data_IF_716729683188
#
_entry.id   IF_716729683188
#
_cell.length_a   1.000
_cell.length_b   1.000
_cell.length_c   1.000
_cell.angle_alpha   90.00
_cell.angle_beta   90.00
_cell.angle_gamma   90.00
#
_symmetry.space_group_name_H-M   'P 1'
#
loop_
_entity.id
_entity.type
_entity.pdbx_description
1 polymer ?
#
# COMPACT_ATOMS: atom_id res chain seq x y z
N UNK A 1 -10.71 24.91 37.06
CA UNK A 1 -9.45 25.36 36.12
C UNK A 1 -9.80 24.75 34.71
N UNK A 2 -10.57 25.77 33.89
CA UNK A 2 -10.80 24.99 32.52
C UNK A 2 -10.03 24.08 32.07
N UNK A 3 -9.80 22.72 31.33
CA UNK A 3 -9.54 22.02 30.98
C UNK A 3 -9.84 22.42 29.87
N UNK A 4 -9.23 22.72 28.73
CA UNK A 4 -9.66 22.68 27.06
C UNK A 4 -10.45 20.91 26.68
N UNK A 5 -11.55 21.78 26.16
CA UNK A 5 -12.62 20.54 26.04
C UNK A 5 -12.09 20.08 24.65
N UNK A 6 -10.87 20.63 23.59
CA UNK A 6 -10.25 20.29 22.12
C UNK A 6 -9.88 18.94 22.41
N UNK A 7 -9.98 18.11 21.47
CA UNK A 7 -9.39 16.82 21.46
C UNK A 7 -8.23 17.32 21.10
N UNK A 8 -6.78 17.23 21.03
CA UNK A 8 -5.66 17.19 20.68
C UNK A 8 -5.56 15.56 19.51
N UNK A 9 -5.28 15.95 18.08
CA UNK A 9 -5.08 14.35 17.65
C UNK A 9 -3.41 14.71 16.65
N UNK A 10 -3.24 13.05 16.80
CA UNK A 10 -2.34 13.31 15.99
C UNK A 10 -1.69 11.75 15.23
N UNK A 11 -1.06 12.14 14.00
CA UNK A 11 -1.13 11.72 13.14
C UNK A 11 -0.04 11.13 12.52
N UNK A 12 0.37 9.41 12.17
CA UNK A 12 1.73 9.39 12.13
C UNK A 12 1.44 8.94 10.12
N UNK A 13 2.32 9.73 9.75
CA UNK A 13 2.47 9.60 7.69
C UNK A 13 2.19 11.13 7.37
N UNK A 14 2.84 11.58 6.82
CA UNK A 14 2.86 12.79 5.75
C UNK A 14 2.67 11.88 4.34
N UNK A 15 2.22 11.05 4.26
CA UNK A 15 2.00 10.83 3.10
C UNK A 15 -0.09 11.10 2.79
N UNK A 16 -0.23 10.33 1.45
CA UNK A 16 -1.81 11.28 1.21
C UNK A 16 -2.89 10.93 2.31
N UNK A 17 -2.94 10.09 2.97
CA UNK A 17 -3.85 9.33 4.12
C UNK A 17 -3.81 10.51 5.21
N UNK A 18 -2.14 11.16 5.73
CA UNK A 18 -2.33 11.79 6.61
C UNK A 18 -2.49 13.16 6.59
N UNK A 19 -2.24 13.54 5.12
CA UNK A 19 -3.17 14.77 4.98
C UNK A 19 -4.60 14.86 4.67
N UNK A 20 -4.66 14.10 3.97
CA UNK A 20 -6.68 13.81 4.28
C UNK A 20 -6.72 13.80 5.42
N UNK A 21 -6.01 13.67 6.86
CA UNK A 21 -6.67 13.98 7.68
C UNK A 21 -6.73 14.94 8.42
N UNK A 22 -5.08 15.41 8.03
CA UNK A 22 -4.78 16.93 9.02
C UNK A 22 -5.75 17.71 8.25
N UNK A 23 -6.04 17.77 7.11
CA UNK A 23 -7.05 18.69 5.85
C UNK A 23 -8.87 19.03 6.65
N UNK A 24 -8.89 17.38 6.91
CA UNK A 24 -10.39 17.32 7.59
C UNK A 24 -10.04 17.89 9.39
N UNK A 25 -9.52 18.04 9.77
CA UNK A 25 -9.08 18.31 11.29
C UNK A 25 -9.14 20.06 11.00
N UNK A 26 -8.13 20.66 10.10
CA UNK A 26 -8.48 22.21 10.03
C UNK A 26 -9.74 22.34 9.41
N UNK A 27 -10.30 21.67 8.48
CA UNK A 27 -11.27 22.22 8.45
C UNK A 27 -12.78 22.25 9.58
N UNK A 28 -12.45 22.19 10.86
CA UNK A 28 -12.96 21.73 11.68
C UNK A 28 -12.81 22.42 12.79
N UNK A 29 -12.16 23.90 13.29
CA UNK A 29 -11.41 24.17 14.61
C UNK A 29 -12.33 24.52 15.50
N UNK A 30 -13.71 24.58 15.14
CA UNK A 30 -14.78 24.38 16.41
C UNK A 30 -14.58 22.93 17.08
N UNK A 31 -14.09 22.25 16.69
CA UNK A 31 -14.79 20.68 17.10
C UNK A 31 -13.03 19.82 17.54
N UNK A 32 -11.63 20.38 16.74
CA UNK A 32 -10.56 19.68 16.98
C UNK A 32 -9.53 20.56 17.42
N UNK A 33 -8.65 20.45 17.98
CA UNK A 33 -7.07 21.54 18.27
C UNK A 33 -6.30 20.96 17.02
N UNK A 34 -5.72 21.81 16.37
CA UNK A 34 -4.80 21.59 14.85
C UNK A 34 -4.35 20.15 15.35
N UNK A 35 -3.95 19.77 13.93
CA UNK A 35 -3.14 18.39 14.07
C UNK A 35 -1.49 18.47 14.15
N UNK A 36 -0.97 17.76 14.76
CA UNK A 36 -0.02 16.83 14.59
C UNK A 36 0.41 15.64 13.85
N UNK A 37 1.21 15.73 12.42
CA UNK A 37 1.33 14.89 11.59
C UNK A 37 2.92 14.35 12.02
N UNK A 38 3.17 13.59 12.14
CA UNK A 38 4.83 12.56 12.13
C UNK A 38 5.09 12.20 10.67
N UNK A 39 5.97 12.69 9.93
CA UNK A 39 6.33 11.99 9.15
C UNK A 39 8.18 11.84 9.05
N UNK A 40 8.85 11.00 8.81
CA UNK A 40 9.46 10.17 8.64
C UNK A 40 10.71 10.52 8.22
N UNK A 41 10.36 11.11 6.84
CA UNK A 41 10.95 11.87 6.26
C UNK A 41 10.80 13.42 6.37
N UNK A 42 11.59 13.87 5.00
CA UNK A 42 11.44 15.39 5.15
C UNK A 42 11.08 15.78 3.67
N UNK A 43 10.34 14.80 3.77
CA UNK A 43 9.31 14.79 2.20
C UNK A 43 7.91 14.64 2.65
N UNK A 44 7.24 15.17 1.47
CA UNK A 44 5.69 15.05 1.54
C UNK A 44 5.10 14.11 0.51
N UNK A 45 4.04 13.24 0.83
CA UNK A 45 3.86 12.22 -0.43
C UNK A 45 3.83 10.67 0.09
N UNK A 46 4.85 10.26 0.72
CA UNK A 46 4.85 9.08 1.38
C UNK A 46 5.19 8.32 -0.08
N UNK A 47 4.61 7.27 -0.12
CA UNK A 47 4.80 6.14 -1.46
C UNK A 47 5.10 7.37 -2.54
N UNK A 48 4.48 8.47 -3.20
CA UNK A 48 4.19 9.26 -3.92
C UNK A 48 5.89 10.12 -4.04
N UNK A 49 6.77 10.32 -3.28
CA UNK A 49 8.24 10.65 -3.08
C UNK A 49 8.81 9.96 -4.10
N UNK A 50 9.22 9.72 -5.28
CA UNK A 50 10.61 9.28 -5.55
C UNK A 50 11.80 9.56 -5.17
N UNK A 51 12.54 8.99 -4.64
CA UNK A 51 13.85 8.58 -4.30
C UNK A 51 14.76 7.42 -4.88
N UNK A 52 15.85 7.68 -5.60
CA UNK A 52 16.54 6.83 -6.12
C UNK A 52 17.32 5.96 -4.98
N UNK A 53 17.66 6.39 -3.76
CA UNK A 53 17.80 5.71 -2.88
C UNK A 53 17.27 4.60 -2.22
N UNK A 54 17.83 3.07 -2.13
CA UNK A 54 17.03 1.85 -1.20
C UNK A 54 17.98 1.29 -0.25
N UNK A 55 17.13 0.69 0.35
CA UNK A 55 17.68 0.33 1.74
C UNK A 55 16.89 0.96 2.77
N UNK A 56 18.41 1.41 3.79
CA UNK A 56 18.35 2.10 4.54
C UNK A 56 18.94 3.55 4.20
N UNK A 57 18.54 4.62 5.41
CA UNK A 57 19.39 5.83 5.02
C UNK A 57 20.44 6.37 6.30
N UNK A 58 21.27 6.87 6.24
CA UNK A 58 22.79 6.81 6.50
C UNK A 58 22.18 7.06 8.48
N UNK A 59 21.01 7.12 9.02
CA UNK A 59 20.65 6.92 10.44
C UNK A 59 20.17 5.91 10.19
N UNK A 60 20.03 4.83 9.71
CA UNK A 60 19.52 3.37 10.05
C UNK A 60 18.10 3.18 9.67
N UNK A 61 17.53 4.04 9.48
CA UNK A 61 15.39 4.12 9.12
C UNK A 61 15.53 3.81 7.75
N UNK A 62 14.66 2.85 7.30
CA UNK A 62 14.32 2.25 6.10
C UNK A 62 13.74 3.00 5.25
N UNK A 63 14.04 2.95 3.68
CA UNK A 63 13.01 3.75 2.72
C UNK A 63 11.59 3.36 2.55
N UNK A 64 10.91 4.37 2.81
CA UNK A 64 9.68 4.26 2.67
C UNK A 64 9.21 3.66 1.33
N UNK A 65 9.73 4.81 0.80
CA UNK A 65 9.29 4.98 -0.85
C UNK A 65 9.43 3.52 -1.55
N UNK A 66 8.53 3.22 -2.43
CA UNK A 66 8.98 1.87 -3.32
C UNK A 66 8.81 2.57 -5.06
N UNK A 67 8.33 3.54 -4.82
CA UNK A 67 8.26 3.99 -6.21
C UNK A 67 9.44 4.10 -7.36
N UNK A 68 9.19 3.82 -8.66
CA UNK A 68 10.29 3.86 -9.88
C UNK A 68 9.98 4.90 -10.80
N UNK A 69 10.99 5.29 -11.39
CA UNK A 69 11.45 6.48 -12.01
C UNK A 69 10.56 6.84 -12.64
N UNK A 70 10.14 5.82 -13.92
CA UNK A 70 9.04 6.08 -14.74
C UNK A 70 7.48 5.66 -14.91
N UNK A 71 7.35 5.46 -13.49
CA UNK A 71 6.08 4.85 -12.93
C UNK A 71 4.90 5.65 -13.13
N UNK A 72 3.75 5.27 -13.74
CA UNK A 72 2.65 6.25 -13.87
C UNK A 72 1.30 4.92 -13.34
N UNK A 73 0.07 5.87 -13.07
CA UNK A 73 -0.69 5.75 -12.30
C UNK A 73 -1.56 4.79 -12.99
N UNK A 74 -2.19 3.44 -12.40
CA UNK A 74 -2.86 2.36 -13.04
C UNK A 74 -4.41 2.93 -13.12
N UNK A 75 -5.00 3.90 -11.99
CA UNK A 75 -6.15 4.28 -11.39
C UNK A 75 -6.23 5.88 -12.76
N UNK A 76 -7.02 5.98 -13.69
CA UNK A 76 -7.95 7.65 -13.83
C UNK A 76 -7.33 8.28 -13.25
N UNK A 77 -7.04 9.62 -13.25
CA UNK A 77 -6.87 11.06 -12.11
C UNK A 77 -8.23 10.82 -12.07
N UNK A 78 -9.21 10.86 -12.34
CA UNK A 78 -10.24 11.56 -12.24
C UNK A 78 -11.17 10.55 -10.86
N UNK A 79 -10.57 9.27 -11.03
CA UNK A 79 -10.84 8.32 -9.79
C UNK A 79 -10.08 8.12 -8.42
N UNK A 80 -8.96 8.82 -8.94
CA UNK A 80 -8.16 8.99 -7.93
C UNK A 80 -7.66 10.37 -6.91
N UNK A 81 -8.74 11.40 -7.24
CA UNK A 81 -8.31 12.52 -6.62
C UNK A 81 -9.11 12.43 -5.38
N UNK A 82 -8.97 13.53 -4.53
CA UNK A 82 -9.80 13.89 -3.46
C UNK A 82 -10.60 14.70 -4.26
N UNK A 83 -12.36 14.50 -3.14
CA UNK A 83 -13.53 14.67 -3.37
C UNK A 83 -13.31 16.56 -3.66
N UNK A 84 -12.63 17.42 -2.98
CA UNK A 84 -12.76 18.55 -2.98
C UNK A 84 -11.38 19.01 -3.53
N UNK A 85 -10.59 18.44 -3.95
CA UNK A 85 -9.20 18.75 -5.24
C UNK A 85 -8.84 18.21 -6.16
N UNK A 86 -10.10 18.39 -7.04
CA UNK A 86 -9.35 17.60 -8.23
C UNK A 86 -8.03 18.48 -8.98
N UNK A 87 -7.81 17.33 -9.82
CA UNK A 87 -6.69 17.46 -10.58
C UNK A 87 -7.22 18.68 -11.87
N UNK A 88 -5.87 19.25 -12.62
CA UNK A 88 -6.46 19.72 -13.75
C UNK A 88 -6.80 19.04 -14.84
N UNK A 89 -7.91 19.49 -15.63
CA UNK A 89 -8.45 18.79 -16.71
C UNK A 89 -7.43 18.38 -17.99
N UNK A 90 -6.50 19.33 -18.06
CA UNK A 90 -5.88 19.16 -19.24
C UNK A 90 -4.96 18.11 -18.73
N UNK A 91 -4.58 17.33 -17.70
CA UNK A 91 -3.61 16.51 -17.39
C UNK A 91 -4.27 14.92 -18.36
N UNK A 92 -3.50 14.25 -18.67
CA UNK A 92 -3.88 12.90 -19.13
C UNK A 92 -4.13 12.13 -18.32
N UNK A 93 -5.04 11.30 -18.05
CA UNK A 93 -6.11 10.54 -17.30
C UNK A 93 -5.04 9.48 -16.39
N UNK A 94 -4.03 8.74 -16.87
CA UNK A 94 -2.85 8.39 -16.33
C UNK A 94 -1.64 8.80 -16.38
N UNK A 95 -1.59 9.46 -14.81
CA UNK A 95 -0.15 10.20 -14.53
C UNK A 95 0.81 9.43 -14.30
N UNK A 96 1.93 10.56 -14.41
CA UNK A 96 3.08 10.28 -14.23
C UNK A 96 3.34 10.62 -12.73
N UNK A 97 4.13 9.57 -11.93
CA UNK A 97 4.33 9.81 -10.09
C UNK A 97 4.21 11.04 -9.67
N UNK A 98 5.74 12.09 -10.45
CA UNK A 98 5.62 13.28 -10.27
C UNK A 98 4.79 14.26 -10.16
N UNK A 99 3.67 14.39 -11.35
CA UNK A 99 2.32 14.74 -11.16
C UNK A 99 1.37 14.50 -10.05
N UNK A 100 1.25 13.31 -9.64
CA UNK A 100 0.95 12.94 -8.34
C UNK A 100 1.08 13.46 -7.10
N UNK A 101 2.64 13.45 -6.85
CA UNK A 101 3.37 14.25 -5.68
C UNK A 101 3.14 15.60 -5.64
N UNK A 102 3.74 16.40 -7.12
CA UNK A 102 2.90 17.74 -7.05
C UNK A 102 1.63 17.93 -6.78
N UNK A 103 0.36 17.44 -6.92
CA UNK A 103 -0.59 17.61 -6.80
C UNK A 103 -0.68 17.39 -5.25
N UNK A 104 -0.25 16.60 -4.74
CA UNK A 104 0.00 16.26 -2.90
C UNK A 104 1.07 17.83 -2.09
N UNK A 105 1.64 18.18 -2.62
CA UNK A 105 2.41 19.10 -2.53
C UNK A 105 1.33 20.25 -2.49
N UNK A 106 0.10 20.60 -3.62
CA UNK A 106 -0.26 21.71 -3.95
C UNK A 106 -1.65 21.40 -2.83
N UNK A 107 -1.95 20.37 -2.61
CA UNK A 107 -3.06 19.98 -1.41
C UNK A 107 -2.50 20.49 0.02
N UNK A 108 -1.37 20.16 -0.04
CA UNK A 108 -0.65 20.41 1.40
C UNK A 108 -0.37 22.21 1.43
N UNK A 109 -0.14 22.58 0.37
CA UNK A 109 -0.53 24.02 0.56
C UNK A 109 -1.96 24.55 0.72
N UNK A 110 -2.65 24.38 -0.27
CA UNK A 110 -3.93 24.83 -0.28
C UNK A 110 -4.35 25.07 0.80
N UNK A 111 -4.28 23.91 1.91
CA UNK A 111 -4.80 23.62 3.21
C UNK A 111 -4.40 23.92 4.42
N UNK A 112 -3.33 24.81 4.09
CA UNK A 112 -1.96 25.37 5.09
C UNK A 112 -1.89 24.31 6.30
N UNK A 113 -1.37 22.57 5.96
CA UNK A 113 -0.98 21.45 6.45
C UNK A 113 0.32 21.86 7.10
N UNK A 114 1.26 22.55 6.17
CA UNK A 114 2.60 22.12 5.96
C UNK A 114 3.15 22.26 7.48
N UNK A 115 2.80 23.47 8.35
CA UNK A 115 2.92 24.08 9.81
C UNK A 115 2.84 22.75 11.04
N UNK A 116 1.65 22.33 10.40
CA UNK A 116 1.37 21.15 11.33
C UNK A 116 2.51 19.72 11.50
N UNK A 117 3.43 19.74 10.25
CA UNK A 117 4.19 18.70 10.03
C UNK A 117 5.56 18.34 10.43
N UNK A 118 5.51 17.04 11.56
CA UNK A 118 7.17 17.48 12.28
C UNK A 118 7.84 15.86 11.26
N UNK A 119 9.06 16.20 10.63
CA UNK A 119 9.82 15.68 9.80
C UNK A 119 10.43 15.01 10.73
N UNK A 120 11.37 13.77 9.93
CA UNK A 120 12.54 13.08 10.74
C UNK A 120 11.91 12.46 12.24
N UNK A 121 10.63 12.00 12.09
CA UNK A 121 9.97 11.59 13.11
C UNK A 121 10.05 10.32 12.88
N UNK A 122 10.62 9.02 13.80
CA UNK A 122 10.33 7.60 13.29
C UNK A 122 9.95 7.00 14.50
N UNK A 123 8.96 6.28 14.28
CA UNK A 123 8.61 6.03 15.48
C UNK A 123 8.90 4.09 15.73
N UNK A 124 9.83 3.41 16.06
CA UNK A 124 10.40 2.47 16.76
C UNK A 124 10.52 1.68 15.26
N UNK A 125 11.08 1.75 14.49
CA UNK A 125 11.19 0.63 12.86
C UNK A 125 12.52 -0.52 13.33
N UNK A 126 11.70 -1.22 12.92
CA UNK A 126 12.37 -3.04 12.78
C UNK A 126 11.72 -3.77 11.27
N UNK A 127 12.37 -3.59 10.29
CA UNK A 127 11.91 -4.43 9.11
C UNK A 127 12.74 -5.95 9.11
N UNK A 128 11.83 -7.13 8.86
CA UNK A 128 12.59 -8.15 8.55
C UNK A 128 11.37 -9.03 7.29
N UNK A 129 12.62 -9.05 6.75
CA UNK A 129 11.98 -9.95 5.37
C UNK A 129 13.26 -10.78 5.84
N UNK A 130 12.47 -12.16 5.62
CA UNK A 130 12.77 -13.26 5.73
C UNK A 130 12.09 -14.01 5.11
N UNK A 131 12.97 -14.89 3.43
CA UNK A 131 13.11 -15.71 2.65
C UNK A 131 13.54 -16.92 2.93
N UNK A 132 13.34 -18.27 3.30
CA UNK A 132 13.61 -19.87 3.33
C UNK A 132 12.97 -20.61 1.92
N UNK A 133 13.86 -20.77 0.79
CA UNK A 133 13.59 -21.27 0.02
C UNK A 133 14.13 -22.56 0.42
N UNK A 134 12.66 -23.59 0.17
CA UNK A 134 13.69 -25.12 0.26
C UNK A 134 14.04 -25.62 -0.33
N UNK A 135 15.56 -26.42 0.07
CA UNK A 135 16.22 -27.26 -0.79
C UNK A 135 17.65 -26.45 -0.54
N UNK A 136 17.95 -25.76 0.40
CA UNK A 136 19.52 -25.33 0.11
C UNK A 136 20.11 -25.17 1.59
N UNK A 137 19.98 -26.71 1.89
CA UNK A 137 20.10 -27.43 3.50
C UNK A 137 21.89 -28.26 3.11
N UNK A 138 22.04 -28.37 1.73
CA UNK A 138 23.48 -29.04 1.42
C UNK A 138 24.43 -28.79 0.51
N UNK A 139 24.59 -27.46 0.35
CA UNK A 139 25.64 -26.78 -0.67
C UNK A 139 27.02 -25.97 0.22
N UNK A 140 27.65 -27.53 0.61
CA UNK A 140 28.85 -27.35 1.58
C UNK A 140 30.02 -27.62 0.57
N UNK A 141 30.60 -27.63 -0.59
CA UNK A 141 31.33 -27.52 -1.83
C UNK A 141 31.35 -27.11 -3.35
N UNK A 142 30.30 -26.16 -3.83
CA UNK A 142 29.93 -26.23 -5.12
C UNK A 142 30.43 -25.18 -5.59
N UNK A 143 30.86 -24.28 -6.75
CA UNK A 143 31.17 -23.13 -7.53
C UNK A 143 29.96 -22.03 -7.17
N UNK A 144 30.06 -21.37 -6.31
CA UNK A 144 28.84 -20.35 -5.65
C UNK A 144 28.39 -19.52 -7.12
N UNK A 145 27.50 -19.77 -7.28
CA UNK A 145 26.37 -19.02 -8.34
C UNK A 145 25.57 -18.15 -7.14
N UNK A 146 26.44 -16.43 -7.86
CA UNK A 146 25.65 -15.49 -7.01
C UNK A 146 24.68 -14.49 -8.06
N UNK A 147 23.46 -15.36 -7.84
CA UNK A 147 22.39 -14.10 -8.75
C UNK A 147 22.78 -12.78 -7.29
N UNK A 148 22.19 -11.86 -8.57
CA UNK A 148 21.82 -10.81 -7.75
C UNK A 148 19.97 -10.90 -7.57
N UNK A 149 19.54 -10.57 -6.28
CA UNK A 149 18.05 -10.61 -5.97
C UNK A 149 18.02 -9.21 -5.84
N UNK A 150 16.71 -9.07 -6.09
CA UNK A 150 16.28 -7.98 -5.35
C UNK A 150 14.67 -8.39 -5.22
N UNK A 151 13.76 -7.12 -4.35
CA UNK A 151 12.69 -6.70 -4.47
C UNK A 151 12.32 -5.66 -5.04
N UNK A 152 10.94 -5.73 -5.81
CA UNK A 152 10.04 -5.01 -6.13
C UNK A 152 10.56 -3.63 -5.64
N UNK A 153 10.17 -3.14 -3.83
CA UNK A 153 10.61 -2.36 -3.17
C UNK A 153 11.63 -1.41 -3.79
N UNK A 154 12.85 -2.22 -4.15
CA UNK A 154 14.29 -1.71 -4.36
C UNK A 154 14.44 -1.52 -5.66
N UNK A 155 13.29 -1.72 -6.73
CA UNK A 155 13.18 -1.43 -7.80
C UNK A 155 13.75 -0.08 -8.15
N UNK A 156 13.93 0.59 -9.10
CA UNK A 156 14.22 2.13 -9.12
C UNK A 156 13.92 2.68 -10.82
N UNK A 157 14.70 1.44 -11.87
CA UNK A 157 15.03 2.10 -13.11
C UNK A 157 15.45 1.01 -14.13
N UNK A 158 15.44 1.02 -15.33
CA UNK A 158 15.28 -1.04 -16.00
C UNK A 158 16.92 -0.50 -16.23
N UNK A 159 17.64 0.39 -16.36
CA UNK A 159 19.12 0.37 -17.36
C UNK A 159 19.80 -0.83 -17.03
N UNK A 160 19.72 -1.23 -15.35
CA UNK A 160 20.65 -2.14 -14.11
C UNK A 160 20.79 -3.38 -15.09
N UNK A 161 18.92 -3.91 -15.81
CA UNK A 161 18.70 -5.03 -16.18
C UNK A 161 19.16 -5.28 -17.53
N UNK A 162 19.65 -3.99 -18.31
CA UNK A 162 19.92 -3.94 -19.77
C UNK A 162 21.03 -5.50 -20.13
N UNK A 163 20.57 -5.97 -21.35
CA UNK A 163 20.76 -7.28 -21.69
C UNK A 163 20.95 -8.72 -20.84
N UNK A 164 19.78 -8.71 -19.28
CA UNK A 164 20.62 -9.40 -18.49
C UNK A 164 19.23 -10.53 -18.72
N UNK A 165 19.30 -11.73 -17.94
CA UNK A 165 18.17 -12.75 -18.29
C UNK A 165 17.77 -12.03 -16.81
N UNK A 166 16.26 -12.48 -16.52
CA UNK A 166 15.46 -11.63 -15.58
C UNK A 166 14.33 -12.77 -15.19
N UNK A 167 14.63 -13.53 -14.08
CA UNK A 167 12.94 -13.81 -13.25
C UNK A 167 12.19 -12.85 -12.59
N UNK A 168 11.43 -12.82 -13.11
CA UNK A 168 9.79 -12.15 -11.92
C UNK A 168 9.25 -13.06 -11.33
N UNK A 169 9.53 -13.03 -9.77
CA UNK A 169 8.78 -13.77 -9.05
C UNK A 169 7.13 -13.06 -8.66
N UNK A 170 6.33 -13.39 -9.33
CA UNK A 170 4.94 -12.42 -8.90
C UNK A 170 4.05 -11.86 -9.71
N UNK A 171 3.40 -12.78 -10.71
CA UNK A 171 2.98 -12.32 -12.13
C UNK A 171 1.78 -11.06 -11.55
N UNK A 172 1.62 -10.35 -10.84
CA UNK A 172 0.40 -8.99 -10.47
C UNK A 172 1.19 -7.89 -10.89
N UNK A 173 0.52 -6.93 -10.53
CA UNK A 173 0.35 -5.26 -10.13
C UNK A 173 2.21 -5.15 -10.97
N UNK A 174 2.67 -4.89 -10.13
CA UNK A 174 4.98 -4.68 -10.14
C UNK A 174 5.35 -5.57 -10.84
N UNK A 175 5.18 -6.63 -10.77
CA UNK A 175 5.75 -7.90 -11.55
C UNK A 175 5.16 -7.86 -12.99
N UNK A 176 4.22 -7.55 -13.19
CA UNK A 176 3.59 -6.99 -15.17
C UNK A 176 4.24 -5.86 -15.05
N UNK A 177 4.19 -4.94 -14.60
CA UNK A 177 4.84 -3.70 -14.55
C UNK A 177 6.22 -3.24 -14.59
N UNK A 178 6.95 -3.97 -13.89
CA UNK A 178 8.28 -3.90 -14.03
C UNK A 178 8.72 -4.85 -15.21
N UNK A 179 7.92 -5.58 -15.75
CA UNK A 179 8.24 -6.96 -16.78
C UNK A 179 8.81 -6.00 -17.67
N UNK A 180 7.32 -5.24 -18.30
CA UNK A 180 7.41 -4.10 -19.57
C UNK A 180 8.32 -3.60 -19.49
N UNK A 181 8.92 -2.70 -18.35
CA UNK A 181 10.02 -1.59 -18.21
C UNK A 181 11.20 -2.11 -18.38
N UNK A 182 11.75 -3.17 -18.03
CA UNK A 182 13.02 -4.12 -18.02
C UNK A 182 13.19 -4.82 -19.45
N UNK A 183 11.53 -5.69 -19.74
CA UNK A 183 11.80 -5.37 -21.32
C UNK A 183 12.44 -4.69 -22.61
N UNK A 184 11.82 -3.24 -22.19
CA UNK A 184 12.74 -2.29 -23.19
C UNK A 184 13.83 -1.71 -23.24
N UNK A 185 14.72 -2.01 -22.27
CA UNK A 185 15.92 -2.75 -22.08
C UNK A 185 16.65 -3.89 -22.68
N UNK A 186 15.95 -4.66 -23.33
CA UNK A 186 16.04 -6.05 -23.59
C UNK A 186 16.73 -6.49 -22.97
N UNK A 187 16.07 -6.75 -21.64
CA UNK A 187 16.02 -7.82 -20.82
C UNK A 187 15.82 -9.21 -21.24
N UNK A 188 15.82 -10.36 -21.23
CA UNK A 188 15.19 -11.38 -21.03
C UNK A 188 14.26 -11.74 -20.19
N UNK A 189 12.78 -11.36 -20.05
CA UNK A 189 11.88 -11.88 -19.00
C UNK A 189 11.01 -12.63 -18.76
N UNK A 190 11.40 -13.16 -17.77
CA UNK A 190 10.45 -14.67 -17.48
C UNK A 190 9.79 -14.43 -16.15
N UNK A 191 8.20 -14.46 -16.62
CA UNK A 191 7.38 -14.08 -15.42
C UNK A 191 6.67 -15.00 -15.18
N UNK A 192 6.53 -15.31 -13.40
CA UNK A 192 6.02 -16.67 -12.73
C UNK A 192 4.97 -16.22 -11.45
N UNK A 193 4.03 -17.15 -11.40
CA UNK A 193 3.95 -18.39 -12.19
C UNK A 193 2.91 -17.53 -13.49
N UNK A 194 2.40 -18.55 -14.55
CA UNK A 194 1.79 -18.53 -15.37
C UNK A 194 0.34 -17.72 -15.42
N UNK A 195 0.07 -16.48 -15.60
CA UNK A 195 -1.46 -15.50 -15.80
C UNK A 195 -2.09 -16.45 -16.77
N UNK A 196 -3.62 -16.22 -16.97
CA UNK A 196 -4.36 -16.62 -17.56
C UNK A 196 -4.10 -15.64 -18.51
N UNK A 197 -4.00 -13.95 -19.09
CA UNK A 197 -4.11 -13.60 -20.30
C UNK A 197 -2.11 -13.51 -20.82
N UNK A 198 -1.87 -13.85 -22.22
CA UNK A 198 -0.87 -13.80 -22.51
C UNK A 198 -0.02 -12.59 -22.01
N UNK A 199 1.61 -12.62 -21.76
CA UNK A 199 2.48 -11.44 -21.43
C UNK A 199 2.35 -10.63 -22.68
N UNK A 200 3.22 -9.19 -22.34
CA UNK A 200 3.10 -8.57 -23.22
C UNK A 200 4.08 -8.99 -24.34
N UNK A 201 3.98 -8.09 -25.16
CA UNK A 201 5.30 -8.53 -26.13
C UNK A 201 6.72 -8.46 -25.94
N UNK A 202 7.82 -9.29 -25.95
CA UNK A 202 9.10 -9.10 -25.32
C UNK A 202 8.80 -10.90 -23.55
N UNK A 203 7.66 -10.69 -23.23
CA UNK A 203 8.23 -11.28 -21.99
C UNK A 203 7.57 -12.60 -22.23
N UNK A 204 8.02 -13.51 -22.04
CA UNK A 204 8.24 -14.99 -21.66
C UNK A 204 7.25 -15.43 -20.15
N UNK A 205 6.28 -16.53 -19.90
CA UNK A 205 5.36 -16.60 -18.93
C UNK A 205 6.48 -18.21 -18.24
N UNK A 206 6.25 -18.58 -17.16
CA UNK A 206 7.00 -20.07 -16.93
C UNK A 206 6.29 -19.99 -15.72
N UNK A 207 5.72 -21.30 -15.25
CA UNK A 207 4.88 -21.76 -14.44
C UNK A 207 5.33 -21.51 -12.89
N UNK A 208 4.88 -21.97 -12.05
CA UNK A 208 5.42 -21.82 -10.11
C UNK A 208 6.96 -22.78 -10.04
N UNK A 209 7.84 -21.40 -9.61
CA UNK A 209 9.32 -22.04 -9.56
C UNK A 209 8.71 -23.45 -8.06
N UNK A 210 9.54 -24.27 -8.71
CA UNK A 210 9.26 -25.67 -7.60
C UNK A 210 10.61 -25.89 -6.81
N UNK A 211 11.62 -25.62 -7.45
CA UNK A 211 13.25 -25.41 -7.08
C UNK A 211 14.25 -24.68 -8.19
N UNK A 212 15.43 -25.58 -6.92
CA UNK A 212 16.97 -24.90 -8.23
C UNK A 212 17.58 -25.76 -8.07
N UNK A 213 17.97 -26.17 -9.29
CA UNK A 213 19.08 -26.95 -9.35
C UNK A 213 20.74 -27.04 -9.01
N UNK A 214 21.40 -27.84 -9.06
CA UNK A 214 22.98 -27.75 -8.38
C UNK A 214 23.33 -26.34 -9.31
N UNK A 215 23.38 -26.15 -10.35
CA UNK A 215 23.72 -25.07 -11.22
C UNK A 215 23.28 -23.92 -10.72
N UNK A 216 22.66 -23.51 -10.06
CA UNK A 216 21.20 -22.54 -10.00
C UNK A 216 20.69 -21.92 -10.83
N UNK A 217 20.09 -22.80 -11.82
CA UNK A 217 19.18 -22.73 -12.52
C UNK A 217 17.92 -23.08 -12.09
N UNK A 218 16.81 -22.43 -12.07
CA UNK A 218 15.24 -22.09 -11.71
C UNK A 218 14.67 -23.38 -12.28
N UNK A 219 14.22 -24.18 -11.70
CA UNK A 219 12.95 -25.22 -12.11
C UNK A 219 11.52 -24.56 -12.05
N UNK A 220 11.09 -25.01 -12.83
CA UNK A 220 9.32 -24.65 -13.32
C UNK A 220 8.73 -25.46 -13.25
N UNK A 221 7.26 -25.82 -12.90
CA UNK A 221 5.99 -26.69 -12.63
C UNK A 221 6.10 -27.12 -14.03
N UNK A 222 5.83 -26.50 -15.02
CA UNK A 222 5.78 -27.09 -16.89
C UNK A 222 6.96 -27.75 -16.66
N UNK A 223 8.43 -28.00 -16.07
CA UNK A 223 9.29 -28.83 -16.59
C UNK A 223 10.19 -27.99 -17.53
N UNK A 224 10.13 -26.42 -17.47
CA UNK A 224 11.32 -25.30 -17.82
C UNK A 224 12.45 -25.38 -16.92
N UNK A 225 13.45 -25.38 -17.57
CA UNK A 225 14.82 -24.79 -16.69
C UNK A 225 15.14 -23.59 -17.08
N UNK A 226 15.42 -22.69 -16.14
CA UNK A 226 15.73 -21.06 -16.35
C UNK A 226 16.73 -20.71 -15.97
N UNK A 227 18.07 -20.67 -16.26
CA UNK A 227 19.21 -19.62 -15.60
C UNK A 227 18.60 -18.27 -15.99
N UNK A 228 18.78 -17.86 -14.82
CA UNK A 228 18.79 -16.75 -15.18
C UNK A 228 19.83 -15.45 -13.93
N UNK A 229 20.23 -14.11 -14.07
CA UNK A 229 20.87 -13.09 -13.36
C UNK A 229 20.89 -12.61 -12.95
N UNK A 230 18.94 -12.24 -12.97
CA UNK A 230 18.50 -11.74 -11.68
C UNK A 230 17.49 -12.40 -11.33
N UNK A 231 16.91 -12.53 -9.64
CA UNK A 231 15.53 -12.92 -9.38
C UNK A 231 15.41 -11.62 -8.76
N UNK A 232 14.05 -11.03 -9.48
CA UNK A 232 13.57 -10.14 -9.20
C UNK A 232 11.63 -10.37 -8.37
N UNK A 233 11.95 -10.36 -7.04
CA UNK A 233 10.68 -10.28 -6.25
C UNK A 233 9.63 -9.51 -6.14
N UNK A 234 8.36 -9.65 -6.94
CA UNK A 234 7.27 -9.14 -7.34
C UNK A 234 6.01 -9.78 -5.92
N UNK A 235 6.16 -9.89 -4.82
CA UNK A 235 5.50 -10.81 -4.34
C UNK A 235 4.35 -10.55 -3.36
N UNK A 236 4.29 -8.57 -3.25
CA UNK A 236 3.84 -7.68 -2.39
C UNK A 236 4.79 -7.40 -1.32
N UNK A 237 3.93 -6.77 -0.16
CA UNK A 237 4.22 -6.53 1.09
C UNK A 237 3.64 -7.20 2.24
N UNK A 238 3.92 -7.13 3.14
CA UNK A 238 3.66 -7.36 4.52
C UNK A 238 3.22 -5.86 5.63
N UNK A 239 2.07 -5.56 6.19
CA UNK A 239 1.94 -4.40 7.34
C UNK A 239 3.34 -5.15 8.56
N UNK A 240 3.37 -4.18 9.15
CA UNK A 240 4.46 -3.29 9.85
C UNK A 240 4.18 -2.56 10.37
N UNK A 241 4.06 -2.77 12.25
CA UNK A 241 3.91 -0.95 12.72
C UNK A 241 4.91 -1.89 14.05
N UNK A 242 5.77 -1.98 13.86
CA UNK A 242 6.83 -2.22 15.05
C UNK A 242 6.81 -0.95 16.32
N UNK A 243 6.12 0.50 16.34
CA UNK A 243 6.38 1.04 17.14
C UNK A 243 4.77 0.61 18.23
N UNK A 244 3.71 0.34 17.57
CA UNK A 244 2.63 -0.05 17.92
C UNK A 244 2.60 -1.30 18.38
N UNK A 245 3.83 -2.69 18.13
CA UNK A 245 4.00 -3.62 18.04
C UNK A 245 5.60 -4.50 18.30
N UNK A 246 6.08 -4.22 19.46
CA UNK A 246 7.23 -4.05 19.64
C UNK A 246 7.74 -5.77 19.37
N UNK A 247 8.88 -6.09 18.63
CA UNK A 247 9.44 -7.72 18.43
C UNK A 247 9.36 -8.54 19.99
N UNK A 248 8.25 -9.20 20.06
CA UNK A 248 8.12 -10.38 21.31
C UNK A 248 6.71 -9.83 21.90
N UNK A 249 5.65 -9.65 21.39
CA UNK A 249 4.31 -9.53 21.87
C UNK A 249 3.48 -10.13 21.08
N UNK A 250 3.94 -11.22 20.57
CA UNK A 250 2.95 -12.30 19.87
C UNK A 250 2.08 -11.70 18.41
N UNK A 251 1.65 -10.47 18.94
CA UNK A 251 1.09 -9.52 17.89
C UNK A 251 1.58 -9.42 16.74
N UNK A 252 2.16 -10.28 15.72
CA UNK A 252 2.72 -10.29 14.14
C UNK A 252 1.54 -10.23 13.80
N UNK A 253 1.39 -9.11 13.05
CA UNK A 253 0.15 -9.34 11.62
C UNK A 253 -1.32 -9.30 12.01
N UNK A 254 -1.43 -10.39 12.28
CA UNK A 254 -2.78 -10.84 12.70
C UNK A 254 -4.02 -10.01 12.87
N UNK A 255 -3.70 -8.63 13.79
CA UNK A 255 -4.59 -7.43 13.87
C UNK A 255 -5.03 -6.94 12.56
N UNK A 256 -4.40 -6.82 11.58
CA UNK A 256 -5.00 -5.91 10.30
C UNK A 256 -5.43 -7.01 8.98
N UNK A 257 -5.54 -8.42 9.43
CA UNK A 257 -5.73 -9.55 8.64
C UNK A 257 -7.13 -9.96 8.48
N UNK A 258 -8.23 -9.35 8.97
CA UNK A 258 -9.64 -9.12 9.43
C UNK A 258 -10.27 -7.46 9.35
N UNK A 259 -11.45 -8.02 7.94
CA UNK A 259 -12.01 -6.99 7.40
C UNK A 259 -13.06 -6.24 7.50
N UNK A 260 -13.80 -5.40 7.70
CA UNK A 260 -14.62 -4.68 8.04
C UNK A 260 -14.77 -3.27 8.70
N UNK A 261 -14.39 -3.78 10.39
CA UNK A 261 -14.28 -2.50 11.40
C UNK A 261 -13.21 -1.95 11.80
N UNK A 262 -11.85 -2.50 11.46
CA UNK A 262 -11.06 -2.26 12.58
C UNK A 262 -10.12 -0.83 11.23
N UNK A 263 -11.02 0.23 11.54
CA UNK A 263 -10.55 1.48 11.93
C UNK A 263 -10.31 1.65 13.47
N UNK A 264 -11.06 1.22 14.65
CA UNK A 264 -10.65 0.91 15.64
C UNK A 264 -10.36 0.05 15.91
N UNK A 265 -9.31 0.07 17.00
CA UNK A 265 -8.42 -1.04 17.20
C UNK A 265 -9.30 -1.70 18.25
N UNK A 266 -9.75 -2.58 18.04
CA UNK A 266 -10.93 -3.22 19.22
C UNK A 266 -10.17 -3.37 20.77
N UNK A 267 -10.61 -2.73 21.77
CA UNK A 267 -10.18 -2.04 22.63
C UNK A 267 -9.34 -0.93 22.93
N UNK A 268 -9.15 -0.21 21.81
CA UNK A 268 -8.47 1.18 21.69
C UNK A 268 -9.46 1.73 20.98
N UNK A 269 -11.03 2.69 21.68
CA UNK A 269 -11.45 2.99 20.34
C UNK A 269 -11.35 4.40 20.05
N UNK A 270 -10.03 4.95 20.20
CA UNK A 270 -9.60 6.10 19.96
C UNK A 270 -7.94 5.74 18.73
N UNK A 271 -7.82 5.25 18.17
CA UNK A 271 -7.13 4.47 17.56
C UNK A 271 -7.37 4.38 16.16
N UNK A 272 -7.47 5.02 15.08
CA UNK A 272 -7.93 4.91 13.72
C UNK A 272 -6.77 4.37 12.73
N UNK A 273 -6.96 3.17 11.92
CA UNK A 273 -6.07 3.15 10.55
C UNK A 273 -6.24 3.18 9.81
N UNK A 274 -5.92 4.49 8.79
CA UNK A 274 -6.73 5.01 7.84
C UNK A 274 -5.50 3.78 6.61
N UNK A 275 -6.37 3.52 5.33
CA UNK A 275 -5.26 2.83 4.19
C UNK A 275 -5.24 2.26 4.09
N UNK A 276 -5.65 0.71 5.23
CA UNK A 276 -5.05 -0.65 5.45
C UNK A 276 -5.62 -1.70 4.49
N UNK A 277 -6.92 -1.60 3.91
CA UNK A 277 -7.87 -1.85 3.01
C UNK A 277 -6.56 -1.91 1.53
N UNK A 278 -6.85 -2.84 0.55
CA UNK A 278 -6.63 -3.08 -0.51
C UNK A 278 -7.58 -3.11 -1.63
N UNK A 279 -7.03 -2.76 -3.27
CA UNK A 279 -7.95 -2.92 -4.48
C UNK A 279 -9.03 -2.00 -4.19
N UNK A 280 -8.83 -0.67 -4.05
CA UNK A 280 -9.25 0.68 -3.90
C UNK A 280 -9.30 1.85 -4.41
N UNK A 281 -9.87 2.49 -4.74
CA UNK A 281 -9.85 3.84 -4.90
C UNK A 281 -8.96 4.92 -3.90
N UNK A 282 -7.91 4.97 -3.87
CA UNK A 282 -7.63 5.21 -2.58
C UNK A 282 -7.62 6.35 -2.06
N UNK A 283 -7.46 7.99 -2.85
CA UNK A 283 -7.97 9.18 -2.15
C UNK A 283 -9.42 9.45 -1.47
N UNK A 284 -10.06 9.01 -2.81
CA UNK A 284 -11.46 8.70 -2.04
C UNK A 284 -11.96 7.57 -0.57
N UNK A 285 -11.20 6.73 -1.13
CA UNK A 285 -11.22 5.87 0.22
C UNK A 285 -10.60 6.37 1.69
N UNK A 286 -9.60 7.11 1.62
CA UNK A 286 -8.66 7.99 2.64
C UNK A 286 -10.06 8.43 3.16
N UNK A 287 -10.23 9.65 2.37
CA UNK A 287 -11.63 10.79 2.75
C UNK A 287 -12.83 9.78 3.37
N UNK A 288 -13.60 9.02 2.86
CA UNK A 288 -14.36 8.47 3.62
C UNK A 288 -13.64 7.59 4.88
N UNK A 289 -12.75 7.22 5.43
CA UNK A 289 -12.39 6.40 6.39
C UNK A 289 -11.69 7.74 7.60
N UNK A 290 -11.43 8.80 7.37
CA UNK A 290 -10.66 10.12 7.50
C UNK A 290 -12.47 11.12 8.23
N UNK A 291 -13.24 10.61 7.46
CA UNK A 291 -14.68 11.61 7.39
C UNK A 291 -15.37 10.32 9.01
N UNK A 292 -15.40 9.19 9.05
CA UNK A 292 -16.08 8.25 9.57
C UNK A 292 -14.97 8.41 10.56
N UNK A 293 -13.76 8.50 11.14
CA UNK A 293 -13.48 8.10 12.34
C UNK A 293 -12.67 9.64 12.82
N UNK A 294 -13.55 10.87 11.84
CA UNK A 294 -13.45 12.51 12.73
C UNK A 294 -14.95 12.22 13.45
N UNK A 295 -16.20 11.85 12.96
CA UNK A 295 -17.11 11.50 13.41
C UNK A 295 -17.58 10.86 14.43
N UNK A 296 -16.49 9.71 14.60
CA UNK A 296 -16.25 9.01 16.11
C UNK A 296 -15.73 9.59 17.36
N UNK A 297 -14.54 10.10 16.75
CA UNK A 297 -13.50 10.94 17.92
C UNK A 297 -14.29 12.20 17.97
N UNK A 298 -15.03 12.64 17.09
CA UNK A 298 -15.96 14.03 18.20
C UNK A 298 -17.01 13.64 18.66
N UNK A 299 -17.39 12.13 18.56
CA UNK A 299 -18.64 12.03 19.04
C UNK A 299 -20.04 12.23 18.41
N UNK A 300 -20.23 12.76 17.25
CA UNK A 300 -21.14 12.73 16.24
C UNK A 300 -21.47 11.21 15.80
N UNK A 301 -20.56 10.49 16.06
CA UNK A 301 -20.94 9.04 15.58
C UNK A 301 -20.84 8.09 16.80
N UNK A 302 -21.42 6.82 17.20
CA UNK A 302 -21.23 5.77 18.10
C UNK A 302 -20.77 4.56 17.23
N UNK A 303 -19.23 3.89 17.76
CA UNK A 303 -19.55 2.46 17.39
C UNK A 303 -19.90 1.53 18.45
N UNK A 304 -20.06 0.21 17.64
CA UNK A 304 -20.97 -0.75 18.45
C UNK A 304 -19.81 -1.08 19.42
N UNK A 305 -21.16 -1.99 20.43
CA UNK A 305 -20.06 -2.58 21.26
C UNK A 305 -18.83 -3.45 20.94
N UNK A 306 -17.72 -3.73 21.62
CA UNK A 306 -16.85 -4.50 21.35
C UNK A 306 -16.66 -5.52 20.55
N UNK A 307 -18.16 -6.47 21.77
CA UNK A 307 -18.91 -7.67 20.92
C UNK A 307 -19.21 -7.94 19.76
N UNK A 308 -20.15 -7.06 19.45
CA UNK A 308 -20.42 -6.84 18.29
C UNK A 308 -19.84 -6.20 16.80
N UNK A 309 -18.39 -5.74 17.41
CA UNK A 309 -17.58 -5.43 16.52
C UNK A 309 -16.64 -6.69 16.05
N UNK A 310 -16.38 -7.69 16.71
CA UNK A 310 -15.91 -8.95 16.88
C UNK A 310 -16.51 -9.54 16.26
N UNK A 311 -17.88 -9.77 16.68
CA UNK A 311 -18.65 -10.74 15.93
C UNK A 311 -19.00 -10.27 14.68
N UNK A 312 -18.97 -9.04 14.39
CA UNK A 312 -18.74 -8.22 12.49
C UNK A 312 -17.96 -9.27 12.00
N UNK A 313 -16.56 -9.21 12.76
CA UNK A 313 -15.59 -9.22 12.20
C UNK A 313 -15.54 -10.88 11.85
N UNK A 314 -15.66 -11.82 12.72
CA UNK A 314 -15.79 -13.12 12.34
C UNK A 314 -16.77 -13.26 11.56
N UNK A 315 -17.84 -12.45 11.26
CA UNK A 315 -18.74 -13.08 10.08
C UNK A 315 -18.50 -12.99 8.53
N UNK A 316 -17.61 -11.76 8.85
CA UNK A 316 -16.97 -11.24 7.45
C UNK A 316 -15.99 -12.20 7.30
N UNK A 317 -14.90 -12.81 8.19
CA UNK A 317 -13.79 -13.47 8.29
C UNK A 317 -14.41 -14.78 6.99
N UNK A 318 -15.54 -15.49 8.14
CA UNK A 318 -16.58 -16.49 7.64
C UNK A 318 -16.66 -16.62 6.48
N UNK A 319 -17.30 -15.40 6.00
CA UNK A 319 -18.08 -15.67 4.47
C UNK A 319 -17.07 -15.27 3.31
N UNK A 320 -16.10 -14.44 3.66
CA UNK A 320 -14.96 -14.34 2.55
C UNK A 320 -13.87 -16.13 2.54
N UNK A 321 -14.27 -16.81 3.82
CA UNK A 321 -13.34 -18.28 3.78
C UNK A 321 -14.59 -19.14 2.82
N UNK A 322 -16.08 -19.06 3.17
CA UNK A 322 -16.94 -20.18 1.82
C UNK A 322 -17.07 -19.55 0.74
N UNK A 323 -16.31 -18.21 0.35
CA UNK A 323 -16.09 -17.40 -1.11
C UNK A 323 -14.85 -18.03 -1.66
N UNK A 324 -14.21 -19.14 -0.95
CA UNK A 324 -12.66 -19.15 -0.91
C UNK A 324 -11.90 -18.03 -1.46
N UNK A 325 -11.91 -16.88 -0.72
CA UNK A 325 -10.97 -15.45 -0.61
C UNK A 325 -10.05 -16.27 0.60
N UNK A 326 -8.27 -16.31 -0.07
CA UNK A 326 -7.08 -16.56 0.79
C UNK A 326 -7.37 -15.56 1.54
N UNK A 327 -6.66 -16.02 2.91
CA UNK A 327 -6.75 -15.23 4.33
C UNK A 327 -5.71 -13.98 3.88
N UNK A 328 -4.55 -14.28 2.75
CA UNK A 328 -3.70 -12.74 2.38
C UNK A 328 -4.59 -11.60 1.26
N UNK A 329 -5.50 -11.95 1.38
CA UNK A 329 -6.77 -11.12 0.18
C UNK A 329 -7.89 -10.32 1.18
N UNK A 330 -8.24 -11.03 2.56
CA UNK A 330 -9.14 -10.59 3.01
C UNK A 330 -9.10 -9.09 3.05
N UNK A 331 -8.15 -8.21 3.70
CA UNK A 331 -8.50 -6.97 3.41
C UNK A 331 -8.84 -6.04 1.75
N UNK A 332 -8.86 -7.16 0.87
CA UNK A 332 -9.09 -6.96 -0.98
C UNK A 332 -10.87 -6.25 -0.17
N UNK A 333 -10.79 -5.19 -0.44
CA UNK A 333 -12.33 -4.42 -1.01
C UNK A 333 -13.14 -4.59 -2.41
N UNK A 334 -12.02 -4.16 -3.47
CA UNK A 334 -12.49 -4.73 -4.99
C UNK A 334 -14.00 -4.25 -5.09
N UNK A 335 -15.11 -5.64 -5.14
CA UNK A 335 -16.17 -5.01 -5.58
C UNK A 335 -16.91 -4.27 -4.42
N UNK A 336 -16.82 -4.89 -3.02
CA UNK A 336 -17.13 -4.59 -1.70
C UNK A 336 -17.19 -3.03 -1.39
N UNK A 337 -16.23 -2.27 -2.20
CA UNK A 337 -15.88 -0.86 -1.80
C UNK A 337 -17.13 0.17 -1.97
N UNK A 338 -18.21 -0.07 -2.93
CA UNK A 338 -18.99 0.68 -2.48
C UNK A 338 -19.97 0.42 -1.31
N UNK A 339 -20.30 -0.64 -0.73
CA UNK A 339 -21.06 -1.15 0.40
C UNK A 339 -20.40 -0.58 1.68
N UNK A 340 -19.08 -0.69 1.73
CA UNK A 340 -18.16 -0.12 2.72
C UNK A 340 -18.12 1.27 3.06
N UNK A 341 -18.46 2.15 1.51
CA UNK A 341 -18.79 3.53 1.61
C UNK A 341 -19.85 3.92 1.94
N UNK A 342 -20.53 3.24 2.02
CA UNK A 342 -22.12 3.98 2.03
C UNK A 342 -21.89 3.38 3.81
N UNK A 343 -21.81 2.31 4.28
CA UNK A 343 -22.00 2.28 5.78
C UNK A 343 -21.16 2.88 6.71
N UNK A 344 -19.66 3.54 6.39
CA UNK A 344 -18.84 4.53 6.92
C UNK A 344 -20.03 5.69 6.64
N UNK A 345 -20.44 6.09 5.53
CA UNK A 345 -21.12 7.24 4.87
C UNK A 345 -22.17 7.31 6.23
N UNK A 346 -23.37 6.20 5.94
CA UNK A 346 -24.67 6.24 6.87
C UNK A 346 -23.97 6.32 8.46
N UNK A 347 -22.97 6.20 9.49
CA UNK A 347 -22.60 5.98 10.43
C UNK A 347 -21.81 7.20 10.71
N UNK A 348 -20.92 7.84 10.12
CA UNK A 348 -20.59 9.04 10.26
C UNK A 348 -21.24 10.23 9.74
N UNK A 349 -22.69 10.30 9.14
CA UNK A 349 -23.15 11.23 9.08
C UNK A 349 -22.45 11.85 7.90
N UNK A 350 -22.30 11.44 6.63
CA UNK A 350 -21.77 12.29 5.76
C UNK A 350 -22.16 11.46 4.27
N UNK A 351 -22.14 12.64 3.31
CA UNK A 351 -22.40 12.17 1.83
C UNK A 351 -20.88 10.90 1.14
N UNK A 352 -21.71 9.95 0.94
CA UNK A 352 -20.81 9.05 0.25
C UNK A 352 -20.95 9.80 -1.61
N UNK A 353 -19.38 9.19 -1.55
CA UNK A 353 -18.74 9.66 -2.86
C UNK A 353 -19.40 8.83 -4.10
N UNK A 354 -20.64 9.86 -4.59
CA UNK A 354 -21.24 9.35 -6.09
C UNK A 354 -20.48 8.81 -6.80
N UNK A 355 -19.01 9.61 -7.22
CA UNK A 355 -18.26 9.43 -8.23
C UNK A 355 -17.73 7.49 -8.40
N UNK A 356 -17.54 7.06 -7.41
CA UNK A 356 -16.83 6.20 -7.15
C UNK A 356 -18.09 4.47 -7.82
N UNK A 357 -19.30 4.84 -7.77
CA UNK A 357 -20.62 4.28 -8.22
C UNK A 357 -20.89 4.53 -9.31
N UNK A 358 -20.49 5.37 -9.79
CA UNK A 358 -20.36 5.57 -11.53
C UNK A 358 -19.47 5.18 -12.73
N UNK A 359 -18.17 4.64 -11.94
CA UNK A 359 -17.21 3.85 -12.76
C UNK A 359 -17.56 2.63 -13.41
N UNK A 360 -17.38 2.75 -14.73
CA UNK A 360 -18.22 1.45 -15.36
C UNK A 360 -16.55 0.36 -15.31
N UNK A 361 -17.16 -0.88 -14.64
CA UNK A 361 -16.23 -1.50 -14.66
C UNK A 361 -14.90 -1.64 -15.87
N UNK A 362 -14.83 -0.87 -16.72
CA UNK A 362 -14.16 -1.03 -18.05
C UNK A 362 -12.88 0.11 -17.55
N UNK A 363 -13.34 1.02 -17.05
CA UNK A 363 -12.30 2.18 -16.33
C UNK A 363 -11.20 1.47 -15.69
N UNK A 364 -11.47 0.45 -14.28
CA UNK A 364 -10.88 -0.58 -13.66
C UNK A 364 -9.61 -1.37 -14.67
N UNK A 365 -9.83 -1.40 -15.34
CA UNK A 365 -9.43 -2.69 -16.78
C UNK A 365 -7.50 -2.83 -16.92
N UNK A 366 -6.73 -2.01 -16.49
CA UNK A 366 -5.65 -2.02 -16.29
C UNK A 366 -4.93 -2.71 -15.21
N UNK A 367 -4.75 -3.95 -14.92
CA UNK A 367 -4.09 -4.61 -13.52
C UNK A 367 -3.77 -3.90 -12.90
N UNK A 368 -4.54 -3.33 -11.99
CA UNK A 368 -3.52 -2.15 -10.57
C UNK A 368 -2.26 -2.57 -10.63
N UNK A 369 -1.14 -1.83 -11.02
CA UNK A 369 0.29 -1.54 -11.05
C UNK A 369 0.87 -1.57 -9.89
N UNK A 370 0.41 -0.95 -8.86
CA UNK A 370 0.82 -0.90 -7.19
C UNK A 370 -0.26 -1.21 -6.35
N UNK A 371 0.79 -2.20 -5.48
CA UNK A 371 0.27 -1.99 -4.03
C UNK A 371 0.09 -1.13 -3.44
N UNK A 372 -1.09 -0.71 -3.24
CA UNK A 372 -1.12 0.45 -2.19
C UNK A 372 -1.23 0.17 -0.80
N UNK A 373 -0.49 -1.12 -0.38
CA UNK A 373 -0.52 -1.18 1.09
C UNK A 373 0.50 -0.25 1.72
N UNK A 374 1.43 0.78 1.67
CA UNK A 374 2.26 1.61 1.84
C UNK A 374 1.58 3.30 2.13
N UNK A 375 0.48 3.13 1.69
CA UNK A 375 -0.29 4.73 1.72
C UNK A 375 -1.34 4.56 2.57
N UNK A 376 -0.56 4.44 4.11
CA UNK A 376 -1.60 4.32 5.46
C UNK A 376 -1.34 6.01 6.26
N UNK A 377 -2.00 5.45 7.24
CA UNK A 377 -1.91 6.69 8.15
C UNK A 377 -2.39 6.13 9.58
N UNK A 378 -1.89 6.42 10.76
CA UNK A 378 -2.84 6.13 12.27
C UNK A 378 -3.32 7.57 12.42
N UNK A 379 -4.37 7.93 12.98
CA UNK A 379 -4.81 8.79 13.33
C UNK A 379 -5.47 8.53 15.11
N UNK A 380 -5.01 9.33 15.98
CA UNK A 380 -5.19 9.20 17.42
C UNK A 380 -5.24 10.48 18.62
N UNK A 381 -6.25 10.03 19.54
CA UNK A 381 -5.91 11.03 20.70
C UNK A 381 -4.68 11.27 21.46
#
# INVERSE_FOLDING_TARGET
KNVSRYLRRRMIGGGPAGLCAARHILSRPEAFDPPVVYEMTDHLGGTWFYEEQVGTYENGYPIHSSMYRDFRTNLAKEIMMFPDFPFDDHLPSFLHHKSVQQYLEKYCEKHDIAHYIKVYVCLNSKFCVCFKLKGTENLKNRKMIIWKVLHSHSYRYPEPFTNKSVVVLGARASGVDISIEIAQVKAQVFITPTMSLPPPLGIRQAGAVIGVSEDGSLQFQDGSVIQADIVLFCTGHKFNFPFLFPSGTGCTGSFCDSTVQVLAAPGFPSIFFIGICKIICPFIHFDCQVKFSLAVLEGSAELPTQEEMEKEVQREMQRKQDTGVQVKNLLNLDKDQREYYLDMAKVGRFTAPQSVFEIPNKVTAKPLRISMQTQWCLVYE
#
